data_IF_614432598084
#
_entry.id   IF_614432598084
#
_cell.length_a   1.000
_cell.length_b   1.000
_cell.length_c   1.000
_cell.angle_alpha   90.00
_cell.angle_beta   90.00
_cell.angle_gamma   90.00
#
_symmetry.space_group_name_H-M   'P 1'
#
loop_
_entity.id
_entity.type
_entity.pdbx_description
1 polymer ?
#
# COMPACT_ATOMS: atom_id res chain seq x y z
N UNK A 1 -18.71 -4.47 4.24
CA UNK A 1 -17.87 -2.83 4.51
C UNK A 1 -17.13 -3.18 5.30
N UNK A 2 -17.09 -3.25 6.56
CA UNK A 2 -16.30 -3.46 7.91
C UNK A 2 -14.76 -4.50 7.32
N UNK A 3 -14.83 -5.15 6.99
CA UNK A 3 -13.75 -6.19 6.33
C UNK A 3 -13.00 -5.58 4.87
N UNK A 4 -13.52 -4.88 4.72
CA UNK A 4 -12.94 -4.01 2.98
C UNK A 4 -12.23 -3.05 4.11
N UNK A 5 -12.63 -2.16 4.68
CA UNK A 5 -12.10 -1.28 5.24
C UNK A 5 -10.76 -1.49 6.27
N UNK A 6 -11.06 -2.63 7.10
CA UNK A 6 -10.11 -3.29 7.79
C UNK A 6 -8.64 -4.12 6.74
N UNK A 7 -9.30 -3.91 5.58
CA UNK A 7 -8.01 -4.70 4.58
C UNK A 7 -7.32 -3.75 4.03
N UNK A 8 -8.19 -2.71 3.30
CA UNK A 8 -7.23 -1.37 3.27
C UNK A 8 -6.07 -0.86 4.22
N UNK A 9 -6.73 -0.56 5.25
CA UNK A 9 -6.25 -0.28 6.09
C UNK A 9 -4.77 -1.38 6.79
N UNK A 10 -4.76 -2.70 6.79
CA UNK A 10 -3.96 -3.62 7.10
C UNK A 10 -2.20 -3.09 6.72
N UNK A 11 -1.83 -3.16 5.77
CA UNK A 11 -0.74 -2.41 4.96
C UNK A 11 -0.33 -1.25 5.67
N UNK A 12 -1.28 -0.06 5.87
CA UNK A 12 -0.85 1.08 6.61
C UNK A 12 0.10 0.59 8.26
N UNK A 13 -0.88 -0.05 8.68
CA UNK A 13 -0.79 -0.08 9.68
C UNK A 13 0.70 -1.60 9.94
N UNK A 14 0.90 -2.47 9.18
CA UNK A 14 1.87 -2.83 9.23
C UNK A 14 3.37 -2.14 8.71
N UNK A 15 3.18 -1.22 7.62
CA UNK A 15 3.95 -0.45 7.57
C UNK A 15 4.78 0.07 8.56
N UNK A 16 3.73 0.78 9.25
CA UNK A 16 3.97 1.97 10.70
C UNK A 16 4.45 1.18 11.46
N UNK A 17 4.27 -0.07 12.12
CA UNK A 17 4.53 -1.39 12.76
C UNK A 17 6.28 -1.86 12.83
N UNK A 18 5.95 -1.80 11.40
CA UNK A 18 7.52 -1.83 11.27
C UNK A 18 8.39 -1.45 11.43
N UNK A 19 8.01 -0.02 11.12
CA UNK A 19 8.94 0.83 11.33
C UNK A 19 9.37 1.53 12.72
N UNK A 20 8.22 1.54 13.47
CA UNK A 20 8.48 1.41 15.23
C UNK A 20 9.45 0.34 15.72
N UNK A 21 9.30 -0.84 15.26
CA UNK A 21 10.21 -2.18 15.37
C UNK A 21 11.93 -1.78 14.78
N UNK A 22 11.65 -0.98 14.24
CA UNK A 22 13.26 -0.92 13.61
C UNK A 22 13.79 0.45 14.52
N UNK A 23 12.99 1.61 14.61
CA UNK A 23 13.47 2.74 15.54
C UNK A 23 13.46 2.41 17.12
N UNK A 24 12.79 1.31 17.30
CA UNK A 24 13.11 0.98 19.06
C UNK A 24 15.02 0.58 19.01
N UNK A 25 15.23 1.11 19.87
CA UNK A 25 16.89 0.61 20.77
C UNK A 25 17.00 -0.26 21.53
N UNK A 26 16.35 -1.22 20.88
CA UNK A 26 16.64 -2.87 22.06
C UNK A 26 17.17 -3.64 21.57
N UNK A 27 17.95 -4.61 22.08
CA UNK A 27 18.42 -6.06 21.76
C UNK A 27 17.82 -6.61 20.35
N UNK A 28 18.57 -6.80 19.31
CA UNK A 28 18.55 -7.39 17.84
C UNK A 28 17.47 -9.03 18.04
N UNK A 29 17.72 -9.59 19.33
CA UNK A 29 17.13 -10.94 19.82
C UNK A 29 15.83 -10.32 19.96
N UNK A 30 15.06 -9.53 20.75
CA UNK A 30 14.08 -8.49 20.76
C UNK A 30 13.14 -8.42 19.35
N UNK A 31 14.09 -7.87 18.86
CA UNK A 31 13.28 -6.53 17.73
C UNK A 31 13.08 -8.20 16.54
N UNK A 32 13.81 -9.51 16.53
CA UNK A 32 13.63 -10.41 15.88
C UNK A 32 12.22 -11.42 16.46
N UNK A 33 11.88 -11.07 17.49
CA UNK A 33 10.55 -11.61 18.39
C UNK A 33 9.49 -11.19 18.23
N UNK A 34 9.75 -9.68 18.19
CA UNK A 34 8.91 -8.42 17.28
C UNK A 34 8.05 -8.86 16.15
N UNK A 35 9.05 -8.84 15.47
CA UNK A 35 9.03 -9.12 14.14
C UNK A 35 8.13 -10.74 13.63
N UNK A 36 8.61 -11.64 14.36
CA UNK A 36 7.68 -13.20 14.51
C UNK A 36 6.20 -12.97 14.85
N UNK A 37 5.74 -11.97 16.01
CA UNK A 37 4.46 -11.48 16.49
C UNK A 37 3.79 -10.82 15.96
N UNK A 38 4.33 -9.88 14.73
CA UNK A 38 4.07 -9.16 13.80
C UNK A 38 3.76 -10.15 12.40
N UNK A 39 4.67 -11.15 12.30
CA UNK A 39 4.19 -11.82 11.05
C UNK A 39 2.89 -13.13 11.40
N UNK A 40 3.09 -13.65 12.94
CA UNK A 40 2.00 -14.06 13.47
C UNK A 40 0.64 -13.75 12.86
N UNK A 41 0.58 -12.17 13.59
CA UNK A 41 -0.47 -11.46 13.69
C UNK A 41 -0.84 -11.39 12.28
N UNK A 42 -0.43 -10.85 10.93
CA UNK A 42 -0.80 -10.62 10.19
C UNK A 42 -1.00 -11.75 9.30
N UNK A 43 -0.01 -13.34 9.20
CA UNK A 43 -0.58 -14.71 8.68
C UNK A 43 -2.26 -14.53 9.46
N UNK A 44 -2.72 -14.54 10.42
CA UNK A 44 -3.67 -14.77 11.22
C UNK A 44 -5.20 -13.61 10.74
N UNK A 45 -4.25 -12.65 10.38
CA UNK A 45 -5.25 -11.41 9.95
C UNK A 45 -5.84 -11.59 8.44
N UNK A 46 -4.53 -12.62 7.59
CA UNK A 46 -4.80 -13.02 6.40
C UNK A 46 -5.97 -13.90 6.41
N UNK A 47 -6.05 -15.00 6.62
CA UNK A 47 -6.69 -15.93 7.18
C UNK A 47 -8.07 -15.78 7.51
N UNK A 48 -8.29 -14.36 8.64
CA UNK A 48 -9.98 -14.05 9.04
C UNK A 48 -10.49 -13.11 8.49
N UNK A 49 -9.52 -12.36 7.36
CA UNK A 49 -10.01 -10.65 6.87
C UNK A 49 -10.15 -10.49 5.47
N UNK A 50 -9.14 -11.77 4.96
CA UNK A 50 -8.93 -11.12 3.37
C UNK A 50 -9.61 -12.58 2.68
N UNK A 51 -10.85 -12.47 1.97
CA UNK A 51 -11.78 -13.25 1.29
C UNK A 51 -11.22 -13.26 -0.05
N UNK A 52 -10.90 -14.66 -0.81
CA UNK A 52 -10.85 -14.77 -2.19
C UNK A 52 -10.87 -13.88 -3.38
N UNK A 53 -12.27 -13.16 -3.15
CA UNK A 53 -12.08 -12.00 -4.27
C UNK A 53 -11.32 -10.80 -3.94
N UNK A 54 -10.93 -10.54 -2.92
CA UNK A 54 -10.54 -9.38 -2.73
C UNK A 54 -8.89 -9.12 -2.75
N UNK A 55 -8.03 -10.31 -3.09
CA UNK A 55 -6.71 -10.44 -3.35
C UNK A 55 -6.13 -9.25 -4.70
N UNK A 56 -6.78 -8.77 -5.57
CA UNK A 56 -6.74 -7.74 -6.28
C UNK A 56 -6.74 -6.41 -5.53
N UNK A 57 -6.93 -6.08 -4.81
CA UNK A 57 -6.98 -5.14 -3.91
C UNK A 57 -5.94 -4.32 -3.26
N UNK A 58 -5.13 -5.57 -2.97
CA UNK A 58 -4.19 -5.76 -1.86
C UNK A 58 -2.92 -4.89 -2.50
N UNK A 59 -2.70 -5.59 -3.73
CA UNK A 59 -1.29 -4.85 -4.21
C UNK A 59 -2.29 -3.14 -4.39
N UNK A 60 -2.83 -2.87 -4.38
CA UNK A 60 -3.04 -1.25 -4.80
C UNK A 60 -3.19 -0.62 -3.82
N UNK A 61 -3.92 -1.75 -2.16
CA UNK A 61 -3.89 -1.19 -0.88
C UNK A 61 -2.25 -1.13 -0.23
N UNK A 62 -1.54 -1.55 -1.24
CA UNK A 62 0.21 -2.00 -0.63
C UNK A 62 0.18 -0.43 -1.03
N UNK A 63 0.63 -0.10 -2.32
CA UNK A 63 0.64 1.02 -3.07
C UNK A 63 0.60 2.16 -2.09
N UNK A 64 -0.33 2.40 -2.01
CA UNK A 64 -1.40 3.72 -1.42
C UNK A 64 -0.55 3.88 -0.22
N UNK A 65 -0.24 2.80 0.65
CA UNK A 65 0.38 2.93 1.96
C UNK A 65 1.40 2.82 1.77
N UNK A 66 2.20 2.71 0.71
CA UNK A 66 3.66 3.17 0.88
C UNK A 66 3.43 4.37 0.26
N UNK A 67 2.76 5.21 -0.62
CA UNK A 67 3.22 6.31 -0.96
C UNK A 67 2.53 7.41 0.31
N UNK A 68 1.57 7.08 1.08
CA UNK A 68 1.23 7.78 1.95
C UNK A 68 2.56 7.69 3.45
N UNK A 69 2.78 7.26 3.20
CA UNK A 69 3.91 6.68 4.22
C UNK A 69 5.59 7.93 3.27
N UNK A 70 5.81 7.77 2.07
CA UNK A 70 6.52 8.58 1.84
C UNK A 70 6.26 10.40 1.84
N UNK A 71 5.21 10.55 1.48
CA UNK A 71 4.59 11.94 2.04
C UNK A 71 4.29 11.77 3.56
N UNK A 72 4.48 11.63 4.11
CA UNK A 72 4.58 11.64 5.80
C UNK A 72 5.75 11.87 6.02
N UNK A 73 6.48 10.91 5.68
CA UNK A 73 8.44 11.20 6.33
C UNK A 73 8.55 12.07 5.53
N UNK A 74 8.17 12.90 4.20
CA UNK A 74 8.57 13.88 3.70
C UNK A 74 8.10 14.90 4.46
N UNK A 75 7.26 15.18 4.52
CA UNK A 75 7.00 16.57 5.42
C UNK A 75 7.18 16.87 6.82
N UNK A 76 6.96 15.71 7.71
CA UNK A 76 7.54 16.15 8.69
C UNK A 76 8.88 15.67 9.39
N UNK A 77 9.67 15.07 8.34
CA UNK A 77 11.14 14.50 8.60
C UNK A 77 12.07 15.26 7.80
N UNK A 78 11.70 14.83 6.14
CA UNK A 78 13.13 14.85 5.53
C UNK A 78 12.86 16.63 4.85
N UNK A 79 11.44 17.48 4.69
CA UNK A 79 11.12 18.42 3.83
C UNK A 79 11.99 19.74 4.95
N UNK A 80 11.59 19.74 6.17
CA UNK A 80 12.42 20.73 6.60
C UNK A 80 13.50 21.17 6.47
N UNK A 81 14.15 19.79 5.95
CA UNK A 81 15.55 20.41 5.84
C UNK A 81 16.37 20.16 4.19
N UNK A 82 15.20 19.65 3.24
CA UNK A 82 15.40 19.55 2.10
C UNK A 82 15.22 20.71 1.66
N UNK A 83 16.11 21.50 0.55
CA UNK A 83 15.98 22.23 -0.51
C UNK A 83 15.11 22.43 -1.78
N UNK A 84 14.34 23.67 -1.79
CA UNK A 84 13.40 23.75 -2.53
C UNK A 84 13.04 22.84 -4.27
N UNK A 85 14.44 22.60 -4.48
CA UNK A 85 14.18 21.97 -5.59
C UNK A 85 14.25 20.66 -5.84
N UNK A 86 14.57 19.74 -4.46
CA UNK A 86 13.96 18.71 -4.02
C UNK A 86 12.54 18.53 -3.80
N UNK A 87 11.77 19.31 -3.44
CA UNK A 87 10.49 19.80 -3.38
C UNK A 87 9.62 19.39 -4.70
N UNK A 88 10.28 20.05 -5.51
CA UNK A 88 10.01 19.92 -7.16
C UNK A 88 9.82 18.83 -7.73
N UNK A 89 11.41 18.02 -7.55
CA UNK A 89 11.52 16.55 -7.95
C UNK A 89 10.72 15.74 -7.53
N UNK A 90 10.50 15.66 -5.93
CA UNK A 90 9.13 14.50 -5.27
C UNK A 90 7.81 15.12 -5.94
N UNK A 91 7.37 16.24 -6.32
CA UNK A 91 6.08 16.78 -7.06
C UNK A 91 6.11 16.13 -8.10
N UNK A 92 7.17 16.41 -8.89
CA UNK A 92 7.37 16.17 -10.31
C UNK A 92 7.04 14.90 -10.93
N UNK A 93 7.78 13.66 -9.77
CA UNK A 93 7.60 12.33 -9.83
C UNK A 93 6.55 11.97 -9.33
N UNK A 94 5.60 12.46 -8.36
CA UNK A 94 4.74 11.73 -7.59
C UNK A 94 3.32 12.24 -8.59
N UNK A 95 3.23 13.25 -9.31
CA UNK A 95 2.22 13.97 -9.95
C UNK A 95 1.73 12.72 -10.80
N UNK A 96 2.79 12.31 -11.76
CA UNK A 96 2.57 11.59 -13.18
C UNK A 96 2.40 10.29 -12.29
N UNK A 97 3.11 9.59 -11.05
CA UNK A 97 2.58 8.68 -10.82
C UNK A 97 1.02 8.74 -10.15
N UNK A 98 0.71 9.69 -9.49
CA UNK A 98 -1.08 9.45 -8.99
C UNK A 98 -2.02 9.47 -11.05
N UNK A 99 -1.40 10.39 -11.56
CA UNK A 99 -2.10 10.03 -13.11
C UNK A 99 -2.53 8.75 -13.40
N UNK A 100 -0.95 7.79 -13.42
CA UNK A 100 -1.06 6.42 -13.87
C UNK A 100 -1.46 5.90 -13.30
N UNK A 101 -2.09 5.88 -11.67
CA UNK A 101 -1.64 5.18 -10.92
C UNK A 101 -3.82 5.22 -11.07
N UNK A 102 -4.20 6.03 -11.14
CA UNK A 102 -6.13 6.81 -10.93
C UNK A 102 -6.60 6.47 -12.32
N UNK A 103 -6.03 6.51 -13.28
CA UNK A 103 -6.24 5.91 -14.61
C UNK A 103 -6.20 4.57 -14.87
N UNK A 104 -5.04 3.52 -14.43
CA UNK A 104 -4.97 2.00 -13.79
C UNK A 104 -6.03 2.02 -13.25
N UNK A 105 -6.76 2.15 -12.05
CA UNK A 105 -7.58 2.52 -11.08
C UNK A 105 -9.30 2.36 -10.99
N UNK A 106 -9.57 3.25 -12.66
CA UNK A 106 -10.44 3.76 -13.42
C UNK A 106 -11.07 3.14 -14.72
N UNK A 107 -10.10 2.30 -15.14
CA UNK A 107 -9.64 1.15 -16.36
C UNK A 107 -10.21 0.01 -15.70
N UNK A 108 -11.60 0.20 -15.91
CA UNK A 108 -12.79 -1.20 -15.63
C UNK A 108 -12.16 -2.02 -16.93
N UNK A 109 -11.52 -3.38 -16.11
CA UNK A 109 -11.15 -4.33 -17.12
C UNK A 109 -12.39 -4.57 -18.10
N UNK A 110 -12.42 -3.74 -19.45
CA UNK A 110 -13.09 -3.92 -20.78
C UNK A 110 -13.91 -5.16 -20.41
N UNK A 111 -15.52 -5.35 -20.07
CA UNK A 111 -16.21 -6.60 -20.87
C UNK A 111 -16.26 -6.22 -22.11
N UNK A 112 -15.04 -6.78 -23.03
CA UNK A 112 -15.28 -6.88 -24.35
C UNK A 112 -16.38 -7.70 -24.69
N UNK A 113 -17.83 -6.58 -24.61
CA UNK A 113 -18.75 -7.24 -25.25
C UNK A 113 -18.18 -8.26 -26.70
N UNK A 114 -18.40 -9.30 -26.80
CA UNK A 114 -17.86 -9.47 -27.54
C UNK A 114 -19.35 -9.69 -28.43
N UNK A 115 -19.46 -8.89 -29.54
CA UNK A 115 -20.71 -9.45 -30.07
C UNK A 115 -21.50 -10.42 -30.33
N UNK A 116 -22.38 -11.30 -30.05
CA UNK A 116 -22.66 -12.70 -30.22
C UNK A 116 -22.19 -13.20 -32.15
N UNK A 117 -22.12 -12.26 -33.06
CA UNK A 117 -22.02 -12.23 -34.04
C UNK A 117 -19.83 -12.89 -34.20
N UNK A 118 -19.43 -12.34 -33.80
CA UNK A 118 -17.99 -13.06 -32.95
C UNK A 118 -17.60 -14.15 -32.92
N UNK A 119 -18.77 -14.95 -32.26
CA UNK A 119 -18.63 -16.50 -31.82
C UNK A 119 -19.65 -17.43 -32.95
N UNK A 120 -19.66 -16.74 -33.97
CA UNK A 120 -20.56 -17.89 -34.94
C UNK A 120 -19.92 -17.80 -36.48
N UNK A 121 -18.30 -17.23 -36.32
CA UNK A 121 -17.35 -17.70 -37.50
C UNK A 121 -16.28 -18.85 -37.04
#
# INVERSE_FOLDING_TARGET
RIRWCCMIGAPFIIFYSIGMIFQQNIDYLIKLGAFMLLYIGAYTAKTFLFDGRLYNLLPMATYLATKMWIYITWVFWLGIHASWYLWLLLVSGSVPLWICFLRSWRSDPGVVSASHEDKLN
#
